data_IF_266624232074
#
_entry.id   IF_266624232074
#
_cell.length_a   1.000
_cell.length_b   1.000
_cell.length_c   1.000
_cell.angle_alpha   90.00
_cell.angle_beta   90.00
_cell.angle_gamma   90.00
#
_symmetry.space_group_name_H-M   'P 1'
#
loop_
_entity.id
_entity.type
_entity.pdbx_description
1 polymer ?
#
# COMPACT_ATOMS: atom_id res chain seq x y z
N UNK A 1 -63.55 56.17 43.28
CA UNK A 1 -63.28 54.81 43.60
C UNK A 1 -61.92 54.81 43.89
N UNK A 2 -61.53 53.78 44.59
CA UNK A 2 -60.35 54.57 45.32
C UNK A 2 -58.58 53.53 44.80
N UNK A 3 -57.96 54.63 44.96
CA UNK A 3 -56.42 53.40 44.80
C UNK A 3 -56.06 52.29 46.07
N UNK A 4 -55.08 51.70 45.63
CA UNK A 4 -53.74 50.88 46.16
C UNK A 4 -53.29 49.71 45.68
N UNK A 5 -51.99 50.17 45.11
CA UNK A 5 -51.15 49.06 45.42
C UNK A 5 -50.87 47.26 45.61
N UNK A 6 -49.70 47.13 44.76
CA UNK A 6 -49.05 45.97 44.92
C UNK A 6 -49.30 44.61 44.91
N UNK A 7 -48.26 43.59 44.52
CA UNK A 7 -47.63 42.87 44.98
C UNK A 7 -47.23 41.75 43.52
N UNK A 8 -45.76 41.85 43.44
CA UNK A 8 -45.27 41.00 42.51
C UNK A 8 -44.56 39.60 43.42
N UNK A 9 -44.49 38.23 42.75
CA UNK A 9 -43.58 38.04 42.94
C UNK A 9 -42.80 37.11 41.50
N UNK A 10 -41.76 37.30 41.46
CA UNK A 10 -40.79 36.12 41.68
C UNK A 10 -40.59 35.11 40.68
N UNK A 11 -39.23 35.33 39.77
CA UNK A 11 -38.71 34.79 38.40
C UNK A 11 -37.99 33.47 39.95
N UNK A 12 -38.76 32.13 39.50
CA UNK A 12 -37.70 30.72 40.15
C UNK A 12 -37.02 30.18 38.90
N UNK A 13 -36.07 30.93 38.45
CA UNK A 13 -35.13 30.02 37.80
C UNK A 13 -34.22 28.77 38.14
N UNK A 14 -34.71 27.72 37.27
CA UNK A 14 -34.75 26.11 37.73
C UNK A 14 -32.82 26.16 37.26
N UNK A 15 -31.92 26.11 38.32
CA UNK A 15 -30.81 25.55 38.10
C UNK A 15 -30.64 23.88 37.77
N UNK A 16 -30.46 23.74 36.52
CA UNK A 16 -29.84 22.53 36.17
C UNK A 16 -28.27 22.26 36.86
N UNK A 17 -28.09 21.57 38.10
CA UNK A 17 -27.19 21.18 38.64
C UNK A 17 -25.94 20.16 37.73
N UNK A 18 -25.44 20.43 37.09
CA UNK A 18 -24.31 19.48 35.91
C UNK A 18 -23.10 19.11 37.46
N UNK A 19 -23.26 17.98 37.25
CA UNK A 19 -22.58 17.36 38.21
C UNK A 19 -21.22 16.93 37.39
N UNK A 20 -20.14 17.49 37.96
CA UNK A 20 -18.64 17.39 37.00
C UNK A 20 -18.39 16.46 37.90
N UNK A 21 -17.80 15.38 37.13
CA UNK A 21 -17.35 14.14 37.76
C UNK A 21 -15.83 14.50 37.23
N UNK A 22 -14.84 14.36 38.39
CA UNK A 22 -13.67 14.83 38.46
C UNK A 22 -12.75 13.16 37.61
N UNK A 23 -12.12 13.61 36.62
CA UNK A 23 -11.39 12.68 35.56
C UNK A 23 -9.94 12.10 36.79
N UNK A 24 -9.87 11.40 37.29
CA UNK A 24 -8.36 10.53 37.78
C UNK A 24 -7.64 10.59 36.81
N UNK A 25 -5.98 10.98 36.77
CA UNK A 25 -5.38 11.27 36.45
C UNK A 25 -5.08 9.76 35.67
N UNK A 26 -4.66 10.14 34.24
CA UNK A 26 -3.93 8.65 33.79
C UNK A 26 -2.65 8.09 34.00
N UNK A 27 -2.03 6.81 34.56
CA UNK A 27 -0.89 6.94 34.80
C UNK A 27 -0.07 7.39 33.38
N UNK A 28 1.26 8.03 33.94
CA UNK A 28 2.48 8.56 32.87
C UNK A 28 2.92 7.59 32.22
N UNK A 29 2.70 7.75 30.65
CA UNK A 29 2.65 6.48 29.75
C UNK A 29 4.31 6.55 29.82
N UNK A 30 5.06 5.50 29.73
CA UNK A 30 6.27 5.22 29.36
C UNK A 30 6.42 5.82 27.92
N UNK A 31 7.33 6.99 27.77
CA UNK A 31 7.85 7.37 26.80
C UNK A 31 8.29 5.88 25.56
N UNK A 32 7.36 5.80 24.74
CA UNK A 32 7.13 5.23 23.48
C UNK A 32 8.27 5.66 23.00
N UNK A 33 9.67 5.43 22.27
CA UNK A 33 10.32 6.20 21.14
C UNK A 33 9.92 6.22 19.87
N UNK A 34 9.09 6.99 19.74
CA UNK A 34 8.93 7.33 18.11
C UNK A 34 9.93 6.47 17.26
N UNK A 35 9.50 5.93 16.50
CA UNK A 35 10.55 5.44 15.39
C UNK A 35 10.53 6.34 14.59
N UNK A 36 12.53 5.96 14.15
CA UNK A 36 13.11 7.28 13.09
C UNK A 36 12.35 7.42 11.97
N UNK A 37 11.89 6.46 11.79
CA UNK A 37 10.91 6.24 10.25
C UNK A 37 9.27 5.87 10.55
N UNK A 38 8.89 6.21 9.37
CA UNK A 38 7.29 6.36 9.47
C UNK A 38 6.62 6.08 7.85
N UNK A 39 5.83 5.44 7.08
CA UNK A 39 5.39 4.73 5.70
C UNK A 39 3.90 5.26 5.97
N UNK A 40 3.62 6.07 5.39
CA UNK A 40 2.66 6.52 5.03
C UNK A 40 1.70 5.04 4.07
N UNK A 41 0.39 4.63 4.18
CA UNK A 41 -0.03 3.69 3.42
C UNK A 41 -1.50 4.41 3.44
N UNK A 42 -2.43 3.86 2.04
CA UNK A 42 -3.49 4.25 1.43
C UNK A 42 -4.36 2.88 2.35
N UNK A 43 -4.33 1.75 1.74
CA UNK A 43 -4.67 0.66 2.03
C UNK A 43 -3.89 -0.26 1.75
N UNK A 44 -4.21 -1.50 2.59
CA UNK A 44 -3.42 -2.94 2.51
C UNK A 44 -4.11 -3.69 1.28
N UNK A 45 -5.78 -3.41 1.22
CA UNK A 45 -6.23 -4.23 0.35
C UNK A 45 -6.17 -3.94 -1.13
N UNK A 46 -6.55 -2.75 -1.36
CA UNK A 46 -6.52 -1.73 -2.67
C UNK A 46 -5.27 -1.21 -3.27
N UNK A 47 -4.45 -0.62 -2.53
CA UNK A 47 -3.02 0.08 -2.81
C UNK A 47 -2.12 -0.83 -3.21
N UNK A 48 -2.13 -0.79 -4.48
CA UNK A 48 -0.87 -1.45 -5.11
C UNK A 48 0.27 -0.65 -4.62
N UNK A 49 0.56 0.87 -4.63
CA UNK A 49 1.34 1.63 -4.45
C UNK A 49 1.56 1.44 -3.10
N UNK A 50 1.16 1.52 -2.27
CA UNK A 50 1.06 1.21 -0.38
C UNK A 50 2.15 -0.21 -0.20
N UNK A 51 1.85 -1.41 -0.65
CA UNK A 51 2.48 -2.53 -1.45
C UNK A 51 3.72 -2.41 -1.78
N UNK A 52 4.18 -1.72 -2.62
CA UNK A 52 5.60 -1.91 -3.21
C UNK A 52 6.48 -1.30 -2.22
N UNK A 53 6.16 0.19 -1.69
CA UNK A 53 6.77 1.03 -0.81
C UNK A 53 7.43 0.08 0.95
N UNK A 54 5.82 -0.56 1.15
CA UNK A 54 6.11 -1.82 2.81
C UNK A 54 6.84 -2.26 2.22
N UNK A 55 7.01 -3.49 1.19
CA UNK A 55 7.56 -4.63 0.63
C UNK A 55 9.24 -3.79 0.29
N UNK A 56 9.33 -2.57 0.29
CA UNK A 56 10.62 -2.12 -0.08
C UNK A 56 11.48 -2.25 1.39
N UNK A 57 11.08 -1.39 2.14
CA UNK A 57 11.03 -1.18 3.56
C UNK A 57 11.63 -2.24 4.34
N UNK A 58 10.56 -3.34 4.18
CA UNK A 58 10.86 -4.36 4.99
C UNK A 58 12.07 -5.22 3.87
N UNK A 59 12.44 -5.14 2.71
CA UNK A 59 13.60 -5.74 2.08
C UNK A 59 14.78 -5.34 2.86
N UNK A 60 14.51 -3.90 3.20
CA UNK A 60 15.94 -2.90 3.28
C UNK A 60 15.72 -3.33 4.97
N UNK A 61 15.33 -4.15 5.55
CA UNK A 61 15.51 -3.88 7.36
C UNK A 61 15.26 -3.10 7.58
N UNK A 62 14.77 -1.95 7.53
CA UNK A 62 14.27 -0.65 7.98
C UNK A 62 13.33 -1.00 8.80
N UNK A 63 13.29 -0.34 10.32
CA UNK A 63 11.81 -0.60 11.00
C UNK A 63 11.63 0.91 11.15
N UNK A 64 10.00 0.86 10.90
CA UNK A 64 9.15 1.65 10.53
C UNK A 64 7.88 1.69 11.08
N UNK A 65 7.31 2.96 11.30
CA UNK A 65 5.77 2.89 11.86
C UNK A 65 5.08 2.59 10.67
N UNK A 66 3.70 2.53 10.46
CA UNK A 66 2.69 2.13 9.70
C UNK A 66 2.07 3.72 9.95
N UNK A 67 1.97 4.43 8.87
CA UNK A 67 0.52 5.32 9.28
C UNK A 67 -0.53 5.37 7.89
N UNK A 68 -1.88 4.78 8.46
CA UNK A 68 -2.61 4.88 7.20
C UNK A 68 -3.33 6.17 7.23
N UNK A 69 -3.52 6.53 6.08
CA UNK A 69 -3.97 7.96 5.91
C UNK A 69 -5.60 7.46 5.47
N UNK A 70 -6.00 8.63 5.66
CA UNK A 70 -7.72 8.53 5.59
C UNK A 70 -8.32 8.63 3.96
N UNK A 71 -9.41 7.86 3.96
CA UNK A 71 -9.51 7.86 2.38
C UNK A 71 -10.23 8.88 1.95
N UNK A 72 -10.66 9.75 2.88
CA UNK A 72 -11.02 11.40 2.65
C UNK A 72 -9.97 12.57 2.36
N UNK A 73 -8.49 11.68 2.24
CA UNK A 73 -7.22 12.81 2.20
C UNK A 73 -7.25 12.67 0.67
N UNK A 74 -7.16 13.76 -0.54
CA UNK A 74 -7.35 13.96 -1.93
C UNK A 74 -5.93 13.29 -2.50
N UNK A 75 -4.82 13.23 -2.23
CA UNK A 75 -4.15 12.26 -2.37
C UNK A 75 -4.12 10.52 -2.61
N UNK A 76 -5.02 9.79 -0.78
CA UNK A 76 -5.20 8.89 -1.03
C UNK A 76 -6.15 8.60 -1.73
N UNK A 77 -7.28 9.51 -1.72
CA UNK A 77 -8.49 9.10 -2.78
C UNK A 77 -8.31 8.96 -3.96
N UNK A 78 -7.08 9.83 -4.81
CA UNK A 78 -6.92 9.32 -5.84
C UNK A 78 -6.07 8.40 -6.35
N UNK A 79 -5.18 7.93 -5.45
CA UNK A 79 -4.24 6.53 -5.92
C UNK A 79 -5.14 5.21 -5.39
N UNK A 80 -6.29 5.68 -4.66
CA UNK A 80 -7.10 4.21 -4.97
C UNK A 80 -7.89 4.02 -5.65
N UNK A 81 -8.38 5.16 -6.30
CA UNK A 81 -9.18 5.60 -8.12
C UNK A 81 -8.22 5.40 -9.18
N UNK A 82 -6.97 5.08 -9.08
CA UNK A 82 -6.01 4.79 -10.12
C UNK A 82 -6.04 6.33 -10.88
N UNK A 83 -6.63 7.79 -10.43
CA UNK A 83 -6.21 9.00 -10.94
C UNK A 83 -5.08 9.51 -11.19
N UNK A 84 -4.38 9.25 -10.92
CA UNK A 84 -2.79 9.52 -10.96
C UNK A 84 -1.53 8.72 -11.34
N UNK A 85 -1.20 8.53 -11.68
CA UNK A 85 0.45 8.01 -11.56
C UNK A 85 1.48 8.06 -10.85
N UNK A 86 1.16 10.08 -10.14
CA UNK A 86 1.90 10.34 -8.96
C UNK A 86 1.06 10.83 -8.00
N UNK A 87 1.15 9.57 -6.57
CA UNK A 87 0.13 10.30 -5.25
C UNK A 87 1.71 10.03 -4.03
N UNK A 88 1.22 11.67 -3.78
CA UNK A 88 2.12 11.59 -2.07
C UNK A 88 1.82 10.18 -1.27
N UNK A 89 1.47 8.86 -1.53
CA UNK A 89 1.64 7.85 -1.12
C UNK A 89 1.82 6.64 -1.99
N UNK A 90 2.75 5.27 -1.59
CA UNK A 90 3.36 5.45 -0.29
C UNK A 90 4.00 6.82 0.15
N UNK A 91 4.73 7.45 1.33
CA UNK A 91 5.35 8.24 1.44
C UNK A 91 6.49 7.59 2.60
N UNK A 92 7.57 7.76 2.51
CA UNK A 92 9.03 7.40 3.73
C UNK A 92 9.40 8.86 4.40
N UNK A 93 9.35 8.52 5.11
CA UNK A 93 9.83 9.92 6.24
C UNK A 93 11.02 9.36 7.10
N UNK A 94 11.99 9.47 6.88
CA UNK A 94 13.32 8.90 7.56
C UNK A 94 13.91 9.97 7.76
N UNK A 95 14.82 9.73 9.52
CA UNK A 95 16.08 11.26 9.03
C UNK A 95 15.97 12.60 8.48
N UNK A 96 14.58 12.81 8.80
CA UNK A 96 14.38 14.19 7.79
C UNK A 96 14.01 13.88 6.33
N UNK A 97 14.15 12.78 5.99
CA UNK A 97 13.76 12.98 4.78
C UNK A 97 12.16 12.75 3.98
N UNK A 98 11.51 13.19 3.24
CA UNK A 98 10.44 13.14 2.95
C UNK A 98 10.31 12.14 1.79
N UNK A 99 10.07 11.25 1.31
CA UNK A 99 10.48 10.68 -0.27
C UNK A 99 9.03 9.74 -0.41
N UNK A 100 8.50 10.74 -1.35
CA UNK A 100 7.39 10.16 -2.39
C UNK A 100 7.46 9.17 -3.32
N UNK A 101 7.06 8.49 -3.95
CA UNK A 101 7.53 7.67 -5.30
C UNK A 101 7.98 6.17 -5.19
N UNK A 102 7.49 4.88 -5.47
CA UNK A 102 8.18 3.83 -5.41
C UNK A 102 9.68 3.09 -5.65
N UNK A 103 10.10 4.14 -7.06
CA UNK A 103 10.93 3.91 -6.60
C UNK A 103 11.98 4.94 -6.57
N UNK A 104 11.74 6.18 -6.02
CA UNK A 104 12.39 7.03 -5.25
C UNK A 104 13.08 6.69 -3.69
N UNK A 105 11.65 5.70 -2.85
CA UNK A 105 11.63 5.14 -2.04
C UNK A 105 13.14 4.10 -2.16
N UNK A 106 12.61 2.89 -3.17
CA UNK A 106 13.94 2.19 -3.26
C UNK A 106 15.05 2.77 -3.64
N UNK A 107 15.32 3.78 -4.42
CA UNK A 107 17.02 4.13 -4.43
C UNK A 107 17.36 4.64 -2.83
N UNK A 108 16.41 5.36 -2.37
CA UNK A 108 16.87 5.84 -0.80
C UNK A 108 17.58 4.73 0.21
N UNK A 109 16.63 4.16 0.16
CA UNK A 109 16.96 2.28 0.42
C UNK A 109 17.70 1.61 0.51
N UNK A 110 18.13 1.96 -0.90
CA UNK A 110 19.24 0.99 -1.65
C UNK A 110 20.62 2.09 -1.03
N UNK A 111 20.73 3.21 -0.68
CA UNK A 111 21.72 4.31 -0.50
C UNK A 111 21.99 4.23 1.12
N UNK A 112 20.59 3.88 1.79
CA UNK A 112 21.39 3.86 3.32
C UNK A 112 21.55 2.72 3.65
N UNK A 113 20.78 1.65 3.06
CA UNK A 113 21.33 0.17 3.29
C UNK A 113 21.49 -0.75 2.10
N UNK A 114 22.95 -0.54 1.64
CA UNK A 114 23.26 -0.97 0.10
C UNK A 114 23.08 -3.00 0.51
N UNK A 115 23.34 -3.10 1.69
CA UNK A 115 23.74 -4.27 1.46
C UNK A 115 22.34 -5.19 1.89
N UNK A 116 21.24 -4.74 1.82
CA UNK A 116 19.95 -5.15 1.90
C UNK A 116 19.79 -6.35 0.66
N UNK A 117 19.97 -5.83 -0.25
CA UNK A 117 20.15 -6.67 -1.97
C UNK A 117 18.95 -5.79 -2.53
N UNK A 118 18.39 -4.70 -2.14
CA UNK A 118 17.23 -4.28 -3.21
C UNK A 118 17.53 -4.29 -4.49
N UNK A 119 18.91 -4.00 -5.18
CA UNK A 119 19.16 -3.99 -6.18
C UNK A 119 20.55 -5.17 -6.81
N UNK A 120 20.58 -5.85 -7.55
CA UNK A 120 21.71 -6.30 -8.04
C UNK A 120 22.68 -6.00 -7.64
N UNK A 121 23.91 -6.64 -7.74
CA UNK A 121 25.83 -6.22 -7.02
C UNK A 121 25.98 -5.99 -8.63
N UNK A 122 26.16 -6.76 -9.62
CA UNK A 122 26.32 -6.54 -11.37
C UNK A 122 26.09 -5.13 -11.65
N UNK A 123 26.64 -4.43 -12.24
CA UNK A 123 26.39 -3.38 -12.87
C UNK A 123 25.33 -3.34 -13.45
N UNK A 124 24.88 -4.65 -15.04
CA UNK A 124 24.51 -4.78 -16.20
C UNK A 124 22.85 -5.29 -15.63
N UNK A 125 23.06 -6.74 -14.51
CA UNK A 125 21.96 -6.60 -13.95
C UNK A 125 21.17 -5.75 -13.50
N UNK A 126 21.84 -5.04 -11.81
CA UNK A 126 21.42 -3.64 -11.44
C UNK A 126 20.52 -2.82 -13.07
N UNK A 127 21.46 -2.56 -14.19
CA UNK A 127 20.54 -1.81 -15.12
C UNK A 127 19.53 -2.29 -15.31
N UNK A 128 19.29 -3.62 -15.30
CA UNK A 128 17.72 -4.41 -15.91
C UNK A 128 16.97 -4.40 -15.19
N UNK A 129 17.83 -4.33 -13.65
CA UNK A 129 16.75 -4.07 -12.55
C UNK A 129 15.79 -3.14 -12.64
N UNK A 130 16.08 -1.89 -12.66
CA UNK A 130 15.99 -0.41 -12.45
C UNK A 130 14.88 0.05 -14.44
N UNK A 131 15.29 -0.57 -15.64
CA UNK A 131 14.50 -0.70 -16.38
C UNK A 131 13.20 -1.36 -16.46
N UNK A 132 13.29 -3.21 -15.90
CA UNK A 132 11.72 -3.53 -15.62
C UNK A 132 10.88 -2.80 -14.68
N UNK A 133 11.80 -2.15 -13.19
CA UNK A 133 11.24 -1.58 -12.21
C UNK A 133 10.71 -0.04 -13.28
N UNK A 134 11.47 0.55 -13.58
CA UNK A 134 10.58 1.72 -14.79
C UNK A 134 9.47 1.76 -15.32
N UNK A 135 9.27 0.49 -15.62
CA UNK A 135 8.48 -0.07 -16.85
C UNK A 135 6.95 -0.32 -16.23
N UNK A 136 7.85 -0.81 -14.79
CA UNK A 136 6.36 -1.27 -13.78
C UNK A 136 5.79 -0.07 -13.19
N UNK A 137 6.71 1.20 -12.80
CA UNK A 137 6.09 2.57 -12.48
C UNK A 137 5.34 2.99 -13.57
N UNK A 138 5.99 3.50 -14.22
CA UNK A 138 5.41 4.08 -15.34
C UNK A 138 4.62 3.49 -16.61
N UNK A 139 4.07 2.39 -16.86
CA UNK A 139 3.55 1.57 -17.49
C UNK A 139 2.23 0.66 -17.14
N UNK A 140 1.61 -0.17 -18.39
CA UNK A 140 0.51 -0.53 -17.27
C UNK A 140 -0.74 -0.53 -17.02
N UNK A 141 -0.93 0.84 -17.86
CA UNK A 141 -2.17 1.03 -17.12
C UNK A 141 -3.65 0.77 -17.50
N UNK A 142 -3.51 0.19 -18.50
CA UNK A 142 -4.95 -1.13 -19.20
C UNK A 142 -4.87 -2.14 -17.90
N UNK A 143 -3.99 -3.07 -17.59
CA UNK A 143 -3.63 -3.97 -17.00
C UNK A 143 -4.59 -3.47 -15.07
N UNK A 144 -3.73 -2.42 -15.04
CA UNK A 144 -4.18 -1.65 -13.47
C UNK A 144 -5.65 -1.29 -13.47
N UNK A 145 -6.24 -0.76 -14.31
CA UNK A 145 -7.63 -0.75 -14.66
C UNK A 145 -8.82 -1.87 -14.87
N UNK A 146 -8.03 -2.93 -16.02
CA UNK A 146 -9.36 -4.03 -15.98
C UNK A 146 -9.09 -5.04 -14.39
N UNK A 147 -7.76 -4.81 -13.99
CA UNK A 147 -7.29 -6.03 -12.97
C UNK A 147 -6.77 -5.62 -11.63
N UNK A 148 -7.60 -4.48 -11.31
CA UNK A 148 -7.84 -3.98 -9.73
C UNK A 148 -7.12 -4.69 -8.65
N UNK A 149 -6.17 -4.07 -7.77
CA UNK A 149 -5.42 -5.51 -6.60
C UNK A 149 -6.57 -5.17 -5.48
N UNK A 150 -7.35 -6.42 -5.28
CA UNK A 150 -8.44 -6.09 -4.04
C UNK A 150 -7.79 -7.97 -3.62
N UNK A 151 -7.18 -8.06 -2.70
CA UNK A 151 -6.65 -9.22 -1.56
C UNK A 151 -7.44 -9.87 -0.68
N UNK A 152 -9.21 -9.24 -0.87
CA UNK A 152 -10.44 -10.03 -0.19
C UNK A 152 -10.73 -10.69 -1.03
N UNK A 153 -11.01 -10.19 -2.88
CA UNK A 153 -11.71 -10.82 -3.98
C UNK A 153 -10.93 -11.94 -4.62
N UNK A 154 -11.26 -13.33 -5.12
CA UNK A 154 -11.07 -13.59 -5.80
C UNK A 154 -12.36 -14.03 -7.41
N UNK A 155 -11.57 -13.94 -8.49
CA UNK A 155 -12.60 -14.25 -9.83
C UNK A 155 -12.15 -15.39 -10.75
N UNK A 156 -12.71 -16.42 -10.07
CA UNK A 156 -12.59 -17.76 -11.25
C UNK A 156 -12.88 -17.45 -12.94
N UNK A 157 -11.76 -17.42 -13.53
CA UNK A 157 -12.09 -17.66 -15.15
C UNK A 157 -12.45 -16.30 -15.48
N UNK A 158 -11.70 -15.28 -14.94
CA UNK A 158 -12.19 -14.22 -15.21
C UNK A 158 -12.01 -13.25 -16.57
N UNK A 159 -12.69 -12.87 -17.40
CA UNK A 159 -12.53 -12.73 -18.71
C UNK A 159 -11.83 -11.33 -19.23
N UNK A 160 -10.58 -11.69 -19.60
CA UNK A 160 -9.88 -10.45 -19.91
C UNK A 160 -10.04 -9.68 -21.45
N UNK A 161 -10.54 -8.31 -21.12
CA UNK A 161 -10.70 -8.03 -22.21
C UNK A 161 -9.17 -6.86 -23.01
N UNK A 162 -9.91 -7.00 -24.10
CA UNK A 162 -8.24 -6.81 -25.22
C UNK A 162 -7.91 -5.92 -24.90
N UNK A 163 -7.90 -4.65 -24.24
CA UNK A 163 -6.93 -3.81 -23.81
C UNK A 163 -5.49 -4.01 -23.31
N UNK A 164 -6.24 -5.04 -21.72
CA UNK A 164 -5.56 -5.25 -20.61
C UNK A 164 -4.71 -6.68 -21.33
N UNK A 165 -4.89 -7.12 -22.21
CA UNK A 165 -4.02 -8.22 -22.88
C UNK A 165 -2.16 -8.04 -23.54
N UNK A 166 -2.29 -6.93 -24.01
CA UNK A 166 -0.62 -6.59 -24.17
C UNK A 166 0.29 -5.89 -23.35
N UNK A 167 -0.74 -5.56 -22.09
CA UNK A 167 0.08 -5.14 -20.92
C UNK A 167 0.18 -6.78 -20.17
N UNK A 168 -0.57 -7.64 -19.89
CA UNK A 168 -0.23 -9.04 -19.62
C UNK A 168 0.90 -9.67 -20.81
N UNK A 169 1.04 -9.96 -21.32
CA UNK A 169 1.84 -10.11 -22.81
C UNK A 169 2.81 -9.96 -22.24
N UNK A 170 3.30 -8.62 -22.67
CA UNK A 170 4.28 -7.46 -21.85
C UNK A 170 5.12 -8.17 -20.53
N UNK A 171 4.16 -8.26 -19.95
CA UNK A 171 4.61 -8.45 -18.31
C UNK A 171 5.15 -9.98 -18.04
N UNK A 172 4.48 -10.78 -18.54
CA UNK A 172 5.05 -12.74 -18.86
C UNK A 172 6.22 -12.37 -19.83
N UNK A 173 6.40 -11.48 -20.67
CA UNK A 173 8.09 -11.39 -21.27
C UNK A 173 9.24 -11.48 -20.75
N UNK A 174 8.39 -10.17 -19.76
CA UNK A 174 9.74 -9.67 -18.65
C UNK A 174 10.18 -10.40 -17.82
N UNK A 175 8.98 -11.46 -16.77
CA UNK A 175 9.12 -12.26 -16.23
C UNK A 175 10.08 -13.49 -16.71
N UNK A 176 9.71 -14.13 -17.88
CA UNK A 176 10.19 -15.05 -18.63
C UNK A 176 11.82 -14.57 -18.93
N UNK A 177 12.30 -13.24 -19.44
CA UNK A 177 13.39 -12.97 -19.39
C UNK A 177 14.18 -13.03 -18.32
N UNK A 178 13.53 -12.66 -17.93
CA UNK A 178 14.45 -12.42 -15.67
C UNK A 178 14.71 -13.42 -15.32
N UNK A 179 13.68 -14.44 -15.44
CA UNK A 179 14.09 -15.61 -14.70
C UNK A 179 14.63 -16.90 -15.63
N UNK A 180 14.21 -16.70 -16.68
CA UNK A 180 15.84 -16.84 -17.65
C UNK A 180 17.14 -16.75 -17.63
N UNK A 181 17.38 -15.43 -17.22
CA UNK A 181 18.68 -14.68 -17.38
C UNK A 181 19.08 -14.97 -15.75
N UNK A 182 18.45 -14.91 -15.21
CA UNK A 182 19.45 -14.57 -13.76
C UNK A 182 18.93 -16.35 -12.94
N UNK A 183 18.12 -16.64 -13.19
CA UNK A 183 17.96 -18.45 -12.71
C UNK A 183 16.94 -18.39 -11.48
N UNK A 184 16.21 -17.72 -11.29
CA UNK A 184 15.29 -17.48 -10.20
C UNK A 184 15.36 -17.92 -8.98
N UNK A 185 14.58 -17.99 -7.90
CA UNK A 185 13.23 -17.84 -7.70
C UNK A 185 12.55 -16.30 -8.35
N UNK A 186 13.43 -15.48 -7.83
CA UNK A 186 13.12 -14.22 -8.05
C UNK A 186 13.31 -13.43 -9.33
N UNK A 187 12.75 -12.33 -9.78
CA UNK A 187 12.71 -11.76 -11.08
C UNK A 187 15.22 -11.66 -11.07
N UNK A 188 15.50 -11.58 -10.01
CA UNK A 188 17.22 -11.25 -10.45
C UNK A 188 17.97 -12.42 -9.78
N UNK A 189 17.34 -13.40 -9.66
CA UNK A 189 17.85 -14.56 -8.74
C UNK A 189 17.50 -15.29 -7.63
N UNK A 190 18.57 -15.33 -6.61
CA UNK A 190 18.13 -16.17 -5.46
C UNK A 190 17.26 -15.05 -4.42
N UNK A 191 17.70 -14.09 -4.26
CA UNK A 191 17.38 -13.15 -3.83
C UNK A 191 16.33 -12.10 -4.14
N UNK A 192 15.31 -11.98 -3.72
CA UNK A 192 14.00 -11.07 -3.91
C UNK A 192 15.02 -9.56 -4.12
N UNK A 193 14.38 -8.80 -5.45
CA UNK A 193 14.96 -7.34 -5.20
C UNK A 193 14.00 -6.30 -5.32
N UNK A 194 14.24 -5.13 -5.36
CA UNK A 194 12.92 -4.05 -6.08
C UNK A 194 12.36 -4.55 -6.79
N UNK A 195 12.69 -5.52 -7.98
CA UNK A 195 11.58 -5.90 -9.43
C UNK A 195 10.51 -6.33 -8.64
N UNK A 196 11.18 -7.60 -7.25
CA UNK A 196 9.78 -8.45 -7.11
C UNK A 196 9.02 -7.52 -6.18
N UNK A 197 9.41 -6.75 -5.28
CA UNK A 197 8.36 -5.87 -4.46
C UNK A 197 7.32 -4.58 -5.75
N UNK A 198 7.88 -4.66 -6.95
CA UNK A 198 7.41 -3.47 -7.59
C UNK A 198 6.16 -4.21 -8.19
N UNK A 199 6.79 -5.62 -8.88
CA UNK A 199 5.57 -6.73 -9.26
C UNK A 199 4.77 -7.80 -8.30
N UNK A 200 5.19 -7.83 -7.23
CA UNK A 200 4.43 -8.42 -6.33
C UNK A 200 2.79 -7.59 -6.16
N UNK A 201 2.50 -6.81 -6.74
CA UNK A 201 0.86 -6.57 -6.94
C UNK A 201 0.53 -7.06 -8.13
N UNK A 202 0.89 -7.18 -9.10
CA UNK A 202 0.75 -8.27 -10.52
C UNK A 202 0.43 -9.39 -10.03
N UNK A 203 1.58 -10.30 -9.31
CA UNK A 203 1.46 -11.58 -9.01
C UNK A 203 -0.10 -11.70 -7.80
N UNK A 204 -0.31 -10.67 -7.70
CA UNK A 204 -1.69 -11.08 -6.93
C UNK A 204 -2.69 -10.97 -7.90
N UNK A 205 -3.00 -9.74 -8.62
CA UNK A 205 -4.17 -9.59 -9.16
C UNK A 205 -4.20 -10.79 -10.60
N UNK A 206 -2.79 -11.69 -11.06
CA UNK A 206 -3.07 -12.72 -12.01
C UNK A 206 -3.48 -13.30 -11.36
N UNK A 207 -3.75 -14.05 -9.92
CA UNK A 207 -3.99 -15.00 -8.86
C UNK A 207 -5.35 -14.77 -8.98
N UNK A 208 -5.59 -13.16 -7.85
CA UNK A 208 -7.31 -13.03 -8.17
C UNK A 208 -8.09 -13.12 -9.08
N UNK A 209 -7.64 -12.70 -10.32
CA UNK A 209 -8.86 -13.08 -11.49
C UNK A 209 -8.34 -14.19 -12.64
N UNK A 210 -7.80 -15.14 -11.72
CA UNK A 210 -7.11 -16.47 -12.64
C UNK A 210 -6.56 -16.42 -14.37
N UNK A 211 -5.85 -15.11 -14.26
CA UNK A 211 -5.02 -14.87 -15.74
C UNK A 211 -4.35 -16.10 -15.92
N UNK A 212 -3.92 -16.51 -17.31
CA UNK A 212 -3.49 -17.59 -17.39
C UNK A 212 -2.41 -17.47 -17.75
N UNK A 213 -1.30 -18.18 -17.41
CA UNK A 213 0.07 -18.27 -17.24
C UNK A 213 0.82 -19.34 -17.46
N UNK A 214 2.09 -19.12 -18.25
CA UNK A 214 3.26 -20.04 -18.41
C UNK A 214 3.70 -20.76 -16.91
N UNK A 215 4.50 -21.94 -16.76
CA UNK A 215 4.94 -22.45 -15.55
C UNK A 215 5.28 -21.38 -14.88
N UNK A 216 6.73 -21.14 -15.28
CA UNK A 216 7.62 -20.43 -14.80
C UNK A 216 6.80 -18.61 -14.44
N UNK A 217 5.75 -18.30 -15.14
CA UNK A 217 5.60 -16.99 -14.30
C UNK A 217 4.48 -17.31 -13.11
N UNK A 218 3.58 -18.55 -13.23
CA UNK A 218 2.77 -18.99 -12.16
C UNK A 218 3.62 -19.59 -11.21
N UNK A 219 4.79 -19.90 -11.12
CA UNK A 219 5.61 -20.53 -10.42
C UNK A 219 6.20 -19.22 -9.43
N UNK A 220 6.94 -17.88 -9.83
CA UNK A 220 6.88 -17.01 -9.80
C UNK A 220 6.05 -16.21 -8.83
N UNK A 221 4.62 -16.48 -9.10
CA UNK A 221 3.72 -15.52 -8.59
C UNK A 221 3.42 -16.18 -6.97
N UNK A 222 3.35 -17.86 -6.85
CA UNK A 222 3.43 -18.71 -5.87
C UNK A 222 4.71 -18.02 -4.86
N UNK A 223 5.95 -17.80 -5.42
CA UNK A 223 6.90 -17.63 -5.12
C UNK A 223 6.82 -16.24 -4.24
N UNK A 224 6.44 -15.35 -4.56
CA UNK A 224 5.95 -13.78 -4.45
C UNK A 224 4.89 -14.31 -2.72
N UNK A 225 3.68 -15.30 -3.27
CA UNK A 225 2.41 -14.91 -2.27
C UNK A 225 3.35 -15.85 -0.88
N UNK A 226 4.14 -16.91 -1.13
CA UNK A 226 4.74 -17.29 -0.26
C UNK A 226 5.59 -16.95 0.81
N UNK A 227 6.01 -15.32 0.36
CA UNK A 227 7.07 -14.64 1.32
C UNK A 227 6.45 -14.08 2.69
N UNK A 228 7.50 -14.28 3.73
CA UNK A 228 6.89 -13.81 5.00
C UNK A 228 6.03 -12.51 5.11
N UNK A 229 6.70 -11.80 4.48
CA UNK A 229 6.05 -10.60 4.43
C UNK A 229 4.80 -10.42 3.57
N UNK A 230 4.44 -10.63 2.57
CA UNK A 230 3.48 -10.98 1.84
C UNK A 230 2.25 -11.73 2.68
N UNK A 231 2.66 -12.79 3.24
CA UNK A 231 1.26 -13.59 3.93
C UNK A 231 0.89 -12.49 5.14
N UNK A 232 1.90 -11.78 5.63
CA UNK A 232 1.69 -10.85 6.58
C UNK A 232 1.16 -9.58 6.13
N UNK A 233 1.20 -9.00 4.78
CA UNK A 233 0.48 -8.09 3.97
C UNK A 233 -0.98 -8.27 4.17
N UNK A 234 -0.83 -9.86 3.56
CA UNK A 234 -2.77 -9.87 3.16
C UNK A 234 -3.04 -10.09 4.44
N UNK A 235 -2.71 -11.10 5.30
CA UNK A 235 -3.82 -11.03 6.55
C UNK A 235 -4.21 -9.64 7.07
N UNK A 236 -3.03 -8.78 7.00
CA UNK A 236 -3.79 -7.44 7.11
C UNK A 236 -4.49 -6.86 6.64
N UNK A 237 -4.23 -6.89 5.37
CA UNK A 237 -5.61 -6.46 4.29
C UNK A 237 -7.20 -7.24 4.48
N UNK A 238 -7.06 -8.15 4.87
CA UNK A 238 -8.32 -9.48 5.39
C UNK A 238 -8.96 -8.84 6.59
N UNK A 239 -8.45 -7.60 7.30
CA UNK A 239 -8.73 -7.20 8.32
C UNK A 239 -9.50 -5.57 8.03
N UNK A 240 -9.22 -5.31 7.05
CA UNK A 240 -9.33 -3.87 7.08
C UNK A 240 -11.20 -3.51 6.40
N UNK A 241 -11.60 -3.01 7.36
CA UNK A 241 -13.23 -2.55 6.45
C UNK A 241 -13.47 -2.67 5.14
N UNK A 242 -13.86 -3.30 4.56
CA UNK A 242 -14.90 -3.31 3.71
C UNK A 242 -15.71 -1.74 2.88
N UNK A 243 -14.53 -0.32 3.01
CA UNK A 243 -15.46 0.74 3.25
C UNK A 243 -14.93 1.84 2.20
N UNK A 244 -14.76 1.32 1.04
CA UNK A 244 -14.59 1.85 -0.31
C UNK A 244 -15.72 1.12 -1.47
N UNK A 245 -17.00 1.80 -0.77
CA UNK A 245 -18.08 0.95 -2.15
C UNK A 245 -17.49 1.55 -3.32
N UNK A 246 -17.01 2.71 -3.86
CA UNK A 246 -16.70 3.37 -5.03
C UNK A 246 -15.92 2.04 -5.41
N UNK A 247 -14.68 1.23 -4.77
CA UNK A 247 -13.67 0.37 -5.56
C UNK A 247 -14.40 -1.30 -5.46
N UNK A 248 -15.72 -1.15 -4.75
CA UNK A 248 -16.17 -2.52 -5.21
C UNK A 248 -17.37 -2.55 -5.76
N UNK A 249 -16.53 -2.25 -7.45
CA UNK A 249 -16.80 -2.44 -8.78
C UNK A 249 -17.77 -3.71 -8.63
N UNK A 250 -19.47 -3.59 -9.24
CA UNK A 250 -20.06 -4.71 -9.53
C UNK A 250 -19.54 -4.91 -11.29
N UNK A 251 -18.49 -6.16 -11.41
CA UNK A 251 -18.29 -6.52 -12.72
C UNK A 251 -19.38 -7.34 -13.55
#
# INVERSE_FOLDING_TARGET
>A
MSHVATKAPAKTAAKAAAKKAAAKPAPASKSARKPVATLSLSSKNYSSWSLRGWLMAKFAGLEFDEVMVSPDDADARKELLLLAPSIRVPCLTHDGAKVWNTLAIAQYLDEIRPDAGLMPKDRIARAHCRSVSGEMNSGFANLRASLPMNLKAHHPGYKIWAGAQPDIDRIVEIWTECLATYGGPFLFGKQRSMADAMYAPVATRFLTYDVKLNKPCLQYCHTIMAMPEMKEWVAAAKKEPDDIEELDMDF
#
